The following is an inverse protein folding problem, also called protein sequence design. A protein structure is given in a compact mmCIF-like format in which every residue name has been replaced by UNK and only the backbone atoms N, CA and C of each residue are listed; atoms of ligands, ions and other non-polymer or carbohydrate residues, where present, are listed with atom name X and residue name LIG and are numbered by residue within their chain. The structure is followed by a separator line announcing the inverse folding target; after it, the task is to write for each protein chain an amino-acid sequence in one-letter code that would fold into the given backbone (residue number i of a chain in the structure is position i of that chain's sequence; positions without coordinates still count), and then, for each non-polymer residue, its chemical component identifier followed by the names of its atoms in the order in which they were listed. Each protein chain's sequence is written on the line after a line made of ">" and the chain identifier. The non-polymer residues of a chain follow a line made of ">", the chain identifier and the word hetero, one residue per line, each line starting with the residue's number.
data_IF_618544326705
#
_entry.id   IF_618544326705
#
_cell.length_a   1.000
_cell.length_b   1.000
_cell.length_c   1.000
_cell.angle_alpha   90.00
_cell.angle_beta   90.00
_cell.angle_gamma   90.00
#
_symmetry.space_group_name_H-M   'P 1'
#
loop_
_entity.id
_entity.type
_entity.pdbx_description
1 polymer ?
#
# COMPACT_ATOMS: atom_id res chain seq x y z
N UNK A 1 -3.49 -12.75 -43.34
CA UNK A 1 -2.49 -12.16 -43.98
C UNK A 1 -0.78 -12.86 -44.44
N UNK A 2 -0.47 -13.19 -45.83
CA UNK A 2 0.66 -13.78 -45.96
C UNK A 2 1.82 -13.07 -45.88
N UNK A 3 2.94 -13.18 -45.02
CA UNK A 3 3.72 -12.68 -44.53
C UNK A 3 4.84 -12.71 -45.88
N UNK A 4 5.43 -11.19 -46.40
CA UNK A 4 6.40 -10.96 -47.61
C UNK A 4 7.70 -10.50 -47.25
N UNK A 5 8.90 -10.88 -47.45
CA UNK A 5 10.43 -10.92 -47.17
C UNK A 5 10.49 -9.93 -48.64
N UNK A 6 11.37 -8.67 -47.86
CA UNK A 6 11.55 -7.60 -48.85
C UNK A 6 12.90 -7.49 -48.80
N UNK A 7 13.25 -6.47 -49.92
CA UNK A 7 14.50 -6.33 -50.05
C UNK A 7 15.36 -5.26 -48.77
N UNK A 8 14.89 -4.59 -48.71
CA UNK A 8 14.76 -4.04 -47.26
C UNK A 8 14.98 -4.71 -45.96
N UNK A 9 14.46 -5.86 -45.59
CA UNK A 9 14.67 -7.15 -44.60
C UNK A 9 16.06 -7.59 -44.89
N UNK A 10 16.21 -7.88 -46.04
CA UNK A 10 17.75 -9.06 -46.56
C UNK A 10 18.70 -7.71 -46.19
N UNK A 11 18.85 -6.53 -46.76
CA UNK A 11 19.93 -5.26 -46.74
C UNK A 11 19.88 -4.97 -45.16
N UNK A 12 19.16 -5.14 -44.66
CA UNK A 12 19.27 -5.16 -42.53
C UNK A 12 19.92 -5.99 -42.08
N UNK A 13 19.97 -7.56 -42.98
CA UNK A 13 20.20 -8.68 -41.96
C UNK A 13 21.58 -8.92 -42.66
N UNK A 14 22.15 -8.54 -43.66
CA UNK A 14 23.38 -8.24 -44.40
C UNK A 14 24.40 -7.05 -42.89
N UNK A 15 23.38 -5.71 -43.16
CA UNK A 15 24.37 -4.91 -42.64
C UNK A 15 24.72 -5.06 -40.90
N UNK A 16 23.95 -6.39 -40.45
CA UNK A 16 24.05 -6.39 -39.04
C UNK A 16 24.67 -7.43 -39.50
N UNK A 17 25.43 -8.23 -39.92
CA UNK A 17 26.40 -8.95 -40.01
C UNK A 17 26.12 -10.22 -39.88
N UNK A 18 25.02 -10.95 -40.06
CA UNK A 18 24.11 -11.94 -40.32
C UNK A 18 24.08 -12.67 -41.33
N UNK A 19 24.09 -14.06 -41.19
CA UNK A 19 24.20 -14.92 -42.73
C UNK A 19 23.21 -15.47 -42.81
N UNK A 20 22.38 -15.73 -42.12
CA UNK A 20 21.16 -16.55 -42.27
C UNK A 20 19.78 -15.64 -41.76
N UNK A 21 18.80 -15.92 -42.56
CA UNK A 21 17.32 -15.20 -42.69
C UNK A 21 16.58 -16.47 -42.48
N UNK A 22 14.90 -16.13 -41.70
CA UNK A 22 14.42 -17.31 -40.82
C UNK A 22 13.36 -16.72 -41.45
N UNK A 23 12.79 -17.75 -42.46
CA UNK A 23 11.08 -17.26 -42.68
C UNK A 23 10.17 -18.81 -42.73
N UNK A 24 8.84 -18.08 -42.17
CA UNK A 24 7.82 -19.21 -41.90
C UNK A 24 7.37 -19.49 -43.51
N UNK A 25 7.21 -20.71 -43.24
CA UNK A 25 6.63 -22.11 -44.34
C UNK A 25 5.59 -21.28 -45.77
N UNK A 26 4.72 -19.92 -44.75
CA UNK A 26 3.92 -19.09 -45.79
C UNK A 26 4.18 -17.86 -46.47
N UNK A 27 5.73 -17.65 -46.35
CA UNK A 27 6.51 -16.53 -46.49
C UNK A 27 6.45 -16.65 -47.67
N UNK A 28 6.22 -15.24 -48.89
CA UNK A 28 6.41 -15.00 -50.03
C UNK A 28 7.62 -14.04 -49.97
N UNK A 29 8.86 -14.68 -50.69
CA UNK A 29 9.97 -14.25 -51.02
C UNK A 29 9.93 -13.29 -52.23
N UNK A 30 9.68 -11.55 -52.07
CA UNK A 30 10.13 -10.94 -53.37
C UNK A 30 11.08 -11.48 -53.92
N UNK A 31 10.85 -10.75 -55.75
CA UNK A 31 11.64 -10.89 -56.57
C UNK A 31 13.34 -10.18 -56.12
N UNK A 32 12.73 -9.37 -55.75
CA UNK A 32 14.25 -8.22 -55.38
C UNK A 32 14.93 -9.12 -54.25
N UNK A 33 14.29 -9.32 -53.41
CA UNK A 33 14.96 -9.82 -51.80
C UNK A 33 15.45 -11.58 -52.24
N UNK A 34 15.40 -11.77 -53.19
CA UNK A 34 15.52 -13.35 -53.82
C UNK A 34 16.76 -13.19 -55.07
N UNK A 35 17.33 -12.11 -55.46
CA UNK A 35 18.20 -11.41 -55.90
C UNK A 35 19.41 -11.35 -55.07
N UNK A 36 18.98 -10.71 -53.94
CA UNK A 36 19.99 -9.74 -53.19
C UNK A 36 20.80 -10.92 -51.90
N UNK A 37 19.50 -11.69 -51.96
CA UNK A 37 20.30 -12.87 -51.25
C UNK A 37 21.06 -13.79 -51.67
N UNK A 38 21.18 -14.00 -53.13
CA UNK A 38 22.15 -14.47 -53.50
C UNK A 38 23.53 -13.68 -54.05
N UNK A 39 23.22 -12.62 -54.25
CA UNK A 39 24.39 -11.48 -54.16
C UNK A 39 25.08 -11.37 -52.88
N UNK A 40 24.52 -11.59 -51.83
CA UNK A 40 24.77 -11.39 -50.33
C UNK A 40 25.85 -12.59 -49.55
N UNK A 41 25.26 -13.55 -50.06
CA UNK A 41 25.60 -15.28 -50.14
C UNK A 41 24.89 -15.70 -48.85
N UNK A 42 23.57 -14.68 -48.21
CA UNK A 42 22.93 -15.10 -47.52
C UNK A 42 22.08 -16.51 -47.33
N UNK A 43 21.65 -17.44 -46.38
CA UNK A 43 21.69 -18.87 -45.69
C UNK A 43 19.55 -18.30 -45.75
N UNK A 44 18.61 -18.67 -46.08
CA UNK A 44 17.17 -18.89 -46.23
C UNK A 44 16.96 -20.28 -45.04
N UNK A 45 16.27 -19.89 -43.93
CA UNK A 45 15.98 -21.04 -42.97
C UNK A 45 14.45 -21.04 -43.06
N UNK A 46 13.37 -21.98 -43.78
CA UNK A 46 12.21 -21.99 -43.21
C UNK A 46 12.11 -22.99 -41.77
N UNK A 47 11.64 -21.81 -40.97
CA UNK A 47 11.11 -22.67 -39.70
C UNK A 47 9.71 -22.98 -39.67
N UNK A 48 9.37 -24.05 -38.78
CA UNK A 48 8.27 -24.17 -38.72
C UNK A 48 7.53 -23.36 -37.48
N UNK A 49 6.06 -23.02 -37.49
CA UNK A 49 5.96 -21.93 -36.72
C UNK A 49 5.89 -22.93 -35.06
N UNK A 50 6.87 -22.89 -34.54
CA UNK A 50 6.69 -22.88 -32.76
C UNK A 50 5.27 -22.13 -32.59
N UNK A 51 4.64 -23.18 -32.16
CA UNK A 51 3.50 -22.91 -31.15
C UNK A 51 3.44 -21.97 -30.30
N UNK A 52 3.17 -20.90 -30.38
CA UNK A 52 3.11 -19.19 -29.46
C UNK A 52 2.72 -20.15 -28.45
N UNK A 53 3.82 -20.47 -27.33
CA UNK A 53 3.63 -21.02 -26.19
C UNK A 53 2.30 -19.66 -25.65
N UNK A 54 1.48 -20.11 -25.06
CA UNK A 54 0.69 -19.25 -24.47
C UNK A 54 1.37 -17.97 -23.30
N UNK A 55 1.37 -17.22 -23.82
CA UNK A 55 1.53 -16.27 -22.43
C UNK A 55 0.49 -16.71 -21.58
N UNK A 56 1.64 -17.44 -20.54
CA UNK A 56 0.48 -17.55 -19.30
C UNK A 56 -0.25 -17.08 -19.06
N UNK A 57 -1.18 -17.80 -18.84
CA UNK A 57 -2.59 -17.82 -18.30
C UNK A 57 -2.48 -18.34 -17.31
N UNK A 58 -2.18 -16.41 -16.19
CA UNK A 58 -2.03 -17.06 -14.81
C UNK A 58 -3.51 -17.60 -14.17
N UNK A 59 -3.72 -18.57 -14.28
CA UNK A 59 -4.29 -19.38 -13.92
C UNK A 59 -4.59 -18.81 -12.22
N UNK A 60 -5.43 -18.00 -11.78
CA UNK A 60 -5.49 -17.25 -10.51
C UNK A 60 -6.04 -19.13 -9.57
N UNK A 61 -4.85 -19.19 -9.22
CA UNK A 61 -5.39 -20.15 -8.24
C UNK A 61 -6.52 -19.78 -6.76
N UNK A 62 -7.42 -21.05 -7.15
CA UNK A 62 -8.42 -21.20 -5.85
C UNK A 62 -8.02 -20.44 -4.54
N UNK A 63 -6.87 -21.25 -4.32
CA UNK A 63 -6.05 -20.23 -2.83
C UNK A 63 -5.84 -18.79 -3.03
N UNK A 64 -4.95 -18.45 -4.23
CA UNK A 64 -4.75 -17.56 -4.22
C UNK A 64 -6.20 -16.24 -4.11
N UNK A 65 -7.25 -16.36 -5.11
CA UNK A 65 -8.44 -15.57 -4.47
C UNK A 65 -9.19 -16.08 -3.11
N UNK A 66 -9.59 -17.23 -2.59
CA UNK A 66 -9.80 -17.11 -1.01
C UNK A 66 -8.76 -16.82 -0.12
N UNK A 67 -7.40 -16.49 -0.64
CA UNK A 67 -6.62 -15.83 0.60
C UNK A 67 -6.89 -14.30 0.18
N UNK A 68 -7.18 -13.78 -0.94
CA UNK A 68 -7.58 -12.39 -1.39
C UNK A 68 -9.05 -11.92 -1.00
N UNK A 69 -9.65 -13.02 -0.83
CA UNK A 69 -11.36 -12.82 -0.08
C UNK A 69 -11.17 -12.66 1.36
N UNK A 70 -10.28 -13.97 1.96
CA UNK A 70 -10.36 -13.57 3.46
C UNK A 70 -9.23 -12.49 3.63
N UNK A 71 -8.42 -11.47 2.58
CA UNK A 71 -7.94 -10.72 3.22
C UNK A 71 -8.88 -9.40 3.18
N UNK A 72 -9.44 -9.53 2.05
CA UNK A 72 -10.73 -8.38 1.90
C UNK A 72 -11.48 -8.27 3.10
N UNK A 73 -11.85 -9.43 3.53
CA UNK A 73 -13.07 -9.73 4.50
C UNK A 73 -12.65 -9.23 5.90
N UNK A 74 -11.26 -9.62 6.26
CA UNK A 74 -10.55 -9.43 6.91
C UNK A 74 -10.31 -8.08 7.43
N UNK A 75 -10.17 -7.45 6.30
CA UNK A 75 -9.92 -5.73 6.43
C UNK A 75 -11.11 -5.44 6.60
N UNK A 76 -12.30 -5.57 5.48
CA UNK A 76 -13.81 -5.12 5.71
C UNK A 76 -14.51 -5.34 7.02
N UNK A 77 -14.48 -6.52 7.60
CA UNK A 77 -14.82 -6.81 9.36
C UNK A 77 -14.20 -6.55 10.58
N UNK A 78 -13.10 -5.84 10.20
CA UNK A 78 -12.24 -5.04 11.14
C UNK A 78 -12.41 -3.68 11.25
N UNK A 79 -13.30 -3.40 10.16
CA UNK A 79 -13.89 -1.65 10.18
C UNK A 79 -14.46 -1.36 11.14
N UNK A 80 -13.58 -1.21 12.28
CA UNK A 80 -13.79 -0.24 13.69
C UNK A 80 -14.66 0.91 13.83
N UNK A 81 -15.30 1.54 12.83
CA UNK A 81 -16.26 2.52 12.22
C UNK A 81 -15.84 2.37 10.93
N UNK A 82 -17.44 2.86 11.06
CA UNK A 82 -18.13 3.36 9.52
C UNK A 82 -18.07 5.04 8.93
N UNK A 83 -17.39 4.54 7.74
CA UNK A 83 -16.99 6.00 7.21
C UNK A 83 -17.83 6.32 5.71
N UNK A 84 -17.92 7.42 5.89
CA UNK A 84 -18.63 8.21 4.36
C UNK A 84 -17.60 8.44 3.76
N UNK A 85 -18.02 8.17 2.33
CA UNK A 85 -17.30 8.49 1.17
C UNK A 85 -17.89 9.58 -0.10
N UNK A 86 -17.78 10.87 -0.07
CA UNK A 86 -18.57 11.49 -1.01
C UNK A 86 -17.03 11.24 -2.23
N UNK A 87 -18.01 11.40 -3.81
CA UNK A 87 -17.54 11.18 -4.53
C UNK A 87 -15.89 12.49 -4.59
N UNK A 88 -16.06 13.45 -4.31
CA UNK A 88 -15.44 14.56 -4.58
C UNK A 88 -14.05 14.42 -3.67
N UNK A 89 -14.08 13.16 -2.64
CA UNK A 89 -12.93 12.86 -2.04
C UNK A 89 -13.31 12.84 -0.38
N UNK A 90 -14.12 13.73 0.30
CA UNK A 90 -14.29 13.98 1.57
C UNK A 90 -14.82 12.60 2.13
N UNK A 91 -14.35 12.72 3.29
CA UNK A 91 -14.39 11.26 4.19
C UNK A 91 -15.06 11.96 5.41
N UNK A 92 -15.73 11.17 5.82
CA UNK A 92 -16.13 11.26 7.55
C UNK A 92 -16.60 10.09 8.43
N UNK A 93 -15.78 10.10 9.20
CA UNK A 93 -16.62 9.21 10.21
C UNK A 93 -17.77 9.11 11.32
N UNK A 94 -18.77 8.06 10.98
CA UNK A 94 -19.24 8.26 12.20
C UNK A 94 -18.50 8.21 13.33
N UNK A 95 -18.69 9.26 14.07
CA UNK A 95 -18.35 8.96 15.68
C UNK A 95 -18.91 8.13 16.69
N UNK A 96 -20.48 7.72 15.91
CA UNK A 96 -21.40 6.58 16.96
C UNK A 96 -21.21 5.51 16.84
N UNK A 97 -20.54 5.24 15.48
CA UNK A 97 -20.39 3.44 15.16
C UNK A 97 -18.76 2.74 15.68
N UNK A 98 -17.75 4.05 16.14
CA UNK A 98 -16.18 3.95 16.45
C UNK A 98 -16.27 2.71 17.91
N UNK A 99 -16.10 1.76 17.22
CA UNK A 99 -15.46 0.43 18.07
C UNK A 99 -13.80 0.28 18.74
N UNK A 100 -13.55 0.75 19.85
CA UNK A 100 -12.57 0.69 20.65
C UNK A 100 -11.92 -0.11 21.03
N UNK A 101 -10.46 -0.78 20.96
CA UNK A 101 -9.70 -1.87 21.35
C UNK A 101 -9.10 -1.43 23.11
N UNK A 102 -9.04 -2.30 23.38
CA UNK A 102 -8.78 -2.29 25.21
C UNK A 102 -6.98 -2.39 24.94
N UNK A 103 -6.13 -1.05 25.44
CA UNK A 103 -5.34 -1.25 25.65
C UNK A 103 -4.59 -2.12 26.72
N UNK A 104 -3.56 -2.87 26.83
CA UNK A 104 -3.53 -3.80 27.46
C UNK A 104 -2.17 -3.10 28.51
N UNK A 105 -2.26 -4.00 29.96
CA UNK A 105 -1.54 -3.86 30.92
C UNK A 105 -1.46 -1.79 31.25
N UNK A 106 -2.93 -1.96 31.23
CA UNK A 106 -3.50 -0.55 32.33
C UNK A 106 -3.14 -0.66 33.99
N UNK A 107 -2.92 0.06 34.10
CA UNK A 107 -2.26 0.17 35.65
C UNK A 107 -3.54 0.28 36.73
N UNK A 108 -3.78 0.68 38.19
CA UNK A 108 -4.47 1.50 39.08
C UNK A 108 -5.67 0.80 39.01
N UNK A 109 -5.58 -0.50 38.32
CA UNK A 109 -7.59 -1.26 38.39
C UNK A 109 -7.73 0.13 37.15
N UNK A 110 -7.65 0.51 36.47
CA UNK A 110 -8.02 1.47 35.10
C UNK A 110 -7.76 0.83 34.34
N UNK A 111 -8.65 0.86 32.97
CA UNK A 111 -8.65 0.43 31.22
C UNK A 111 -8.25 1.93 30.85
N UNK A 112 -7.99 1.51 29.60
CA UNK A 112 -7.62 2.02 28.44
C UNK A 112 -8.13 1.81 27.08
N UNK A 113 -8.51 2.57 26.35
CA UNK A 113 -8.82 2.02 25.19
C UNK A 113 -8.35 2.61 23.58
N UNK A 114 -8.41 2.25 22.43
CA UNK A 114 -8.11 3.12 21.41
C UNK A 114 -8.98 2.65 19.90
N UNK A 115 -8.91 3.74 19.59
CA UNK A 115 -9.17 3.54 17.91
C UNK A 115 -8.35 4.17 16.84
N UNK A 116 -7.55 3.66 15.93
CA UNK A 116 -6.85 4.13 14.97
C UNK A 116 -8.03 4.02 13.60
N UNK A 117 -7.55 5.50 13.08
CA UNK A 117 -8.57 6.27 11.89
C UNK A 117 -7.85 6.10 11.15
N UNK A 118 -8.34 5.38 9.75
CA UNK A 118 -7.61 5.46 8.59
C UNK A 118 -8.05 6.13 7.20
N UNK A 119 -7.75 7.39 7.27
CA UNK A 119 -8.75 8.09 5.72
C UNK A 119 -7.88 7.68 4.06
N UNK A 120 -7.06 6.46 4.43
CA UNK A 120 -6.77 6.55 3.10
C UNK A 120 -5.32 5.86 2.86
N UNK A 121 -4.79 5.38 1.66
CA UNK A 121 -3.87 4.32 1.41
C UNK A 121 -2.15 4.95 2.06
N UNK A 122 -2.71 6.32 2.34
CA UNK A 122 -1.45 6.94 2.52
C UNK A 122 -0.73 7.06 4.02
N UNK A 123 0.39 5.91 4.68
CA UNK A 123 0.89 6.55 5.03
C UNK A 123 1.26 7.66 6.50
N UNK A 124 1.05 8.70 5.45
CA UNK A 124 1.85 10.35 5.83
C UNK A 124 1.22 10.59 7.19
N UNK A 125 -0.05 10.17 7.64
CA UNK A 125 -0.69 10.74 8.86
C UNK A 125 -1.27 9.69 9.42
N UNK A 126 -1.57 9.51 10.78
CA UNK A 126 -2.26 8.69 11.17
C UNK A 126 -3.06 9.29 12.35
N UNK A 127 -4.49 9.08 12.57
CA UNK A 127 -5.16 9.85 13.68
C UNK A 127 -6.07 8.96 14.04
N UNK A 128 -6.02 8.82 15.37
CA UNK A 128 -7.13 8.31 16.38
C UNK A 128 -7.52 8.87 17.55
N UNK A 129 -8.65 8.02 18.23
CA UNK A 129 -9.12 8.36 19.39
C UNK A 129 -8.56 7.20 20.43
N UNK A 130 -8.41 8.08 21.69
CA UNK A 130 -7.72 7.07 22.94
C UNK A 130 -9.00 7.56 23.82
N UNK A 131 -9.36 6.80 24.96
CA UNK A 131 -9.70 6.70 26.36
C UNK A 131 -9.05 6.34 26.95
N UNK A 132 -9.29 6.86 28.33
CA UNK A 132 -8.48 6.51 29.62
C UNK A 132 -9.41 7.03 30.85
N UNK A 133 -9.57 5.81 31.83
CA UNK A 133 -9.79 6.19 33.21
C UNK A 133 -8.89 5.20 34.19
N UNK A 134 -8.77 5.99 35.34
CA UNK A 134 -7.84 5.99 36.20
C UNK A 134 -6.40 5.06 36.07
N UNK A 135 -5.41 5.32 35.34
CA UNK A 135 -4.47 4.35 34.41
C UNK A 135 -3.67 5.24 34.11
N UNK A 136 -2.59 4.65 34.46
CA UNK A 136 -1.05 5.46 34.06
C UNK A 136 -0.44 4.20 32.82
N UNK A 137 -0.13 4.97 31.87
CA UNK A 137 0.48 4.51 30.50
C UNK A 137 2.41 4.92 30.33
N UNK A 138 3.29 4.14 30.62
CA UNK A 138 4.39 4.48 30.22
C UNK A 138 5.17 4.25 28.76
N UNK A 139 5.45 4.66 27.64
CA UNK A 139 5.70 4.80 26.44
C UNK A 139 6.83 5.45 25.77
N UNK A 140 7.72 4.60 24.76
CA UNK A 140 8.91 5.54 23.78
C UNK A 140 7.51 6.16 22.83
N UNK A 141 7.57 6.80 22.46
CA UNK A 141 6.92 7.43 21.13
C UNK A 141 7.94 7.56 19.87
N UNK A 142 7.29 6.65 18.81
CA UNK A 142 8.51 6.67 17.90
C UNK A 142 8.40 7.76 16.67
N UNK A 143 7.49 8.53 17.06
CA UNK A 143 7.13 9.53 15.45
C UNK A 143 6.07 11.10 16.49
N UNK A 144 6.73 11.95 16.13
CA UNK A 144 6.07 13.40 16.45
C UNK A 144 4.75 13.21 16.72
N UNK A 145 3.99 13.26 18.09
CA UNK A 145 2.79 13.12 18.08
C UNK A 145 2.17 14.55 18.51
N UNK A 146 0.82 14.48 17.91
CA UNK A 146 0.22 16.03 18.81
C UNK A 146 -1.02 15.00 19.26
N UNK A 147 -1.09 15.84 20.15
CA UNK A 147 -3.35 15.17 21.43
C UNK A 147 -3.66 16.21 21.11
N UNK A 148 -5.09 16.29 21.18
CA UNK A 148 -5.99 17.41 21.43
C UNK A 148 -7.24 16.93 22.58
N UNK A 149 -6.96 17.14 23.69
CA UNK A 149 -7.85 16.79 24.75
C UNK A 149 -9.63 17.14 24.81
N UNK A 150 -9.97 16.43 24.07
CA UNK A 150 -11.37 16.46 23.64
C UNK A 150 -11.95 16.57 24.90
N UNK A 151 -11.83 15.77 26.39
CA UNK A 151 -12.74 15.41 27.55
C UNK A 151 -11.88 15.33 28.64
N UNK A 152 -11.88 15.88 29.67
CA UNK A 152 -11.15 15.52 30.97
C UNK A 152 -9.85 16.27 31.11
N UNK A 153 -9.00 15.67 31.37
CA UNK A 153 -7.67 16.24 31.93
C UNK A 153 -6.68 14.99 32.20
N UNK A 154 -5.14 15.33 31.68
CA UNK A 154 -4.07 14.29 31.45
C UNK A 154 -3.16 15.27 32.23
N UNK A 155 -2.80 14.51 33.33
CA UNK A 155 -0.57 14.80 33.74
C UNK A 155 -0.01 13.95 32.57
N UNK A 156 0.78 14.55 32.00
CA UNK A 156 1.84 14.23 30.83
C UNK A 156 3.25 14.17 31.19
N UNK A 157 3.72 13.84 31.27
CA UNK A 157 5.25 13.87 31.65
C UNK A 157 6.23 13.36 30.37
N UNK A 158 7.32 14.21 30.49
CA UNK A 158 8.44 13.85 29.83
C UNK A 158 10.09 13.77 30.71
N UNK A 159 10.08 12.37 30.81
CA UNK A 159 11.29 12.75 31.92
C UNK A 159 10.80 13.21 33.21
N UNK A 160 11.29 13.72 33.89
CA UNK A 160 11.01 14.54 35.37
C UNK A 160 10.24 15.94 35.18
N UNK A 161 9.89 16.62 33.98
CA UNK A 161 9.26 17.78 33.87
C UNK A 161 7.79 16.88 33.46
N UNK A 162 6.26 16.92 33.88
CA UNK A 162 4.82 16.75 34.12
C UNK A 162 4.20 18.51 33.71
N UNK A 163 3.25 18.05 33.26
CA UNK A 163 2.43 19.15 33.09
C UNK A 163 0.51 18.74 32.75
N UNK A 164 0.12 19.24 33.57
CA UNK A 164 -1.93 19.14 33.53
C UNK A 164 -1.78 19.64 32.32
N UNK A 165 -2.53 18.93 31.09
CA UNK A 165 -3.57 19.75 30.32
C UNK A 165 -5.01 19.13 30.52
N UNK A 166 -5.83 20.17 30.08
CA UNK A 166 -7.09 19.44 30.54
C UNK A 166 -8.05 20.18 28.54
N UNK A 167 -9.59 19.82 28.88
CA UNK A 167 -9.88 20.09 27.52
C UNK A 167 -9.66 21.06 27.26
N UNK A 168 -9.55 20.86 25.55
CA UNK A 168 -9.11 22.53 24.81
C UNK A 168 -7.81 22.41 24.23
N UNK A 169 -6.81 21.41 25.34
CA UNK A 169 -5.34 22.17 24.96
C UNK A 169 -4.97 20.89 24.28
N UNK A 170 -3.87 21.47 23.51
CA UNK A 170 -2.96 20.71 22.42
C UNK A 170 -2.00 20.33 22.64
N UNK A 171 -1.26 19.55 23.08
CA UNK A 171 -0.05 18.97 23.51
C UNK A 171 0.76 18.43 22.20
N UNK A 172 1.99 18.63 22.41
CA UNK A 172 3.47 18.33 21.30
C UNK A 172 4.23 17.17 22.18
N UNK A 173 4.16 16.12 21.44
CA UNK A 173 5.12 15.11 22.23
C UNK A 173 6.61 14.86 20.55
N UNK A 174 7.60 15.24 20.90
CA UNK A 174 8.61 15.13 20.12
C UNK A 174 8.75 13.52 19.94
N UNK A 175 9.05 12.73 18.96
CA UNK A 175 9.57 11.69 18.68
C UNK A 175 11.00 11.09 19.40
N UNK A 176 11.00 9.98 19.58
CA UNK A 176 11.34 9.46 20.53
C UNK A 176 11.61 9.60 22.32
N UNK A 177 10.59 10.77 22.55
CA UNK A 177 10.18 10.77 23.64
C UNK A 177 9.59 9.62 24.43
N UNK A 178 10.31 9.82 25.74
CA UNK A 178 9.72 8.59 26.43
C UNK A 178 8.27 9.43 27.29
N UNK A 179 7.79 9.06 27.49
CA UNK A 179 5.85 9.19 27.62
C UNK A 179 5.51 8.87 29.00
N UNK A 180 5.03 9.65 30.03
CA UNK A 180 4.45 8.93 30.84
C UNK A 180 2.94 9.70 30.61
N UNK A 181 1.59 8.84 31.04
CA UNK A 181 0.35 9.79 30.64
C UNK A 181 -0.43 9.30 31.75
N UNK A 182 -0.97 9.89 32.83
CA UNK A 182 -1.82 9.85 34.00
C UNK A 182 -2.80 10.35 33.52
N UNK A 183 -3.78 9.29 33.81
CA UNK A 183 -5.63 9.82 34.01
C UNK A 183 -6.14 9.62 35.24
N UNK A 184 -6.33 10.28 36.27
CA UNK A 184 -6.84 9.85 37.21
C UNK A 184 -8.49 10.39 36.88
N UNK A 185 -9.03 10.36 36.15
CA UNK A 185 -10.50 10.20 35.56
C UNK A 185 -10.75 9.69 34.30
N UNK A 186 -12.15 9.79 33.81
CA UNK A 186 -12.03 9.54 32.32
C UNK A 186 -11.60 11.12 31.36
N UNK A 187 -10.69 10.37 30.73
CA UNK A 187 -10.10 11.04 29.74
C UNK A 187 -10.56 10.58 28.41
N UNK A 188 -11.29 11.36 27.72
CA UNK A 188 -10.90 11.35 25.87
C UNK A 188 -10.25 12.20 25.03
N UNK A 189 -9.00 11.78 24.24
CA UNK A 189 -8.06 12.98 23.26
C UNK A 189 -8.22 12.01 21.80
N UNK A 190 -7.36 13.16 21.66
CA UNK A 190 -7.74 12.49 19.77
C UNK A 190 -5.76 12.73 19.89
N UNK A 191 -5.47 11.72 19.06
CA UNK A 191 -4.00 12.12 19.02
C UNK A 191 -3.26 11.90 17.31
N UNK A 192 -3.08 12.65 16.70
CA UNK A 192 -2.29 12.52 15.71
C UNK A 192 -0.74 12.40 15.07
N UNK A 193 -0.58 11.27 14.24
CA UNK A 193 1.30 11.10 14.41
C UNK A 193 1.65 11.27 12.80
N UNK A 194 2.95 12.23 12.86
CA UNK A 194 3.51 12.59 11.53
C UNK A 194 4.73 11.73 11.35
N UNK A 195 4.81 11.76 10.21
CA UNK A 195 5.79 10.48 9.78
C UNK A 195 7.51 11.57 9.60
#
# INVERSE_FOLDING_TARGET
>A
MKKALCASTVESVYSNGQTNIEVDQDTIITPLAKDLIEEYGLNVKIIEPKKKKDASSKNISEELIVSIIKKILKDSLNNRYVMKLDSNGLKVVDGSSIQFTDIPNCTNGGSGQYCSIFFGNSNKSKFGLVRLNHTELTKTIGNDTYLYISKGALDISINENSCVSKEGDIIFIPKRANVTVKALKDVELVYSLTE
#
